data_IF_985157354689
#
_entry.id   IF_985157354689
#
_cell.length_a   1.000
_cell.length_b   1.000
_cell.length_c   1.000
_cell.angle_alpha   90.00
_cell.angle_beta   90.00
_cell.angle_gamma   90.00
#
_symmetry.space_group_name_H-M   'P 1'
#
loop_
_entity.id
_entity.type
_entity.pdbx_description
1 polymer ?
#
# COMPACT_ATOMS: atom_id res chain seq x y z
N UNK A 1 17.85 11.75 3.65
CA UNK A 1 18.73 10.48 3.55
C UNK A 1 17.44 9.51 2.22
N UNK A 2 17.67 9.15 1.55
CA UNK A 2 16.59 7.91 0.84
C UNK A 2 17.12 6.39 0.56
N UNK A 3 16.90 5.55 1.59
CA UNK A 3 17.62 4.20 1.35
C UNK A 3 16.43 3.12 0.67
N UNK A 4 16.64 2.88 -0.18
CA UNK A 4 16.08 1.68 -1.27
C UNK A 4 15.70 0.70 -0.36
N UNK A 5 15.22 0.00 -0.09
CA UNK A 5 14.62 -1.36 0.72
C UNK A 5 13.70 -2.10 -0.70
N UNK A 6 13.46 -2.10 -1.94
CA UNK A 6 13.05 -2.84 -2.48
C UNK A 6 11.79 -1.95 -3.84
N UNK A 7 10.95 -3.00 -4.13
CA UNK A 7 9.53 -2.79 -4.95
C UNK A 7 8.66 -3.64 -5.17
N UNK A 8 7.60 -2.54 -4.93
CA UNK A 8 6.10 -3.09 -5.05
C UNK A 8 5.95 -4.28 -5.67
N UNK A 9 5.57 -5.23 -4.97
CA UNK A 9 5.04 -6.50 -6.19
C UNK A 9 4.25 -6.53 -7.29
N UNK A 10 3.40 -5.18 -6.95
CA UNK A 10 2.15 -5.00 -7.58
C UNK A 10 2.71 -4.45 -8.57
N UNK A 11 3.36 -3.00 -8.73
CA UNK A 11 3.26 -1.97 -9.68
C UNK A 11 4.78 -2.14 -9.99
N UNK A 12 6.04 -2.53 -9.36
CA UNK A 12 7.32 -2.36 -9.67
C UNK A 12 7.78 -1.06 -9.15
N UNK A 13 6.89 -0.34 -8.56
CA UNK A 13 7.55 1.06 -7.49
C UNK A 13 8.15 1.26 -6.75
N UNK A 14 9.03 1.76 -6.95
CA UNK A 14 10.57 1.83 -6.24
C UNK A 14 9.99 2.26 -4.41
N UNK A 15 10.00 1.25 -3.58
CA UNK A 15 9.89 1.53 -2.46
C UNK A 15 11.18 2.12 -1.74
N UNK A 16 11.38 2.72 -0.51
CA UNK A 16 11.97 3.64 0.03
C UNK A 16 11.77 3.83 0.90
N UNK A 17 13.16 4.13 2.10
CA UNK A 17 13.02 4.99 3.46
C UNK A 17 12.84 6.16 3.10
N UNK A 18 12.51 7.30 3.23
CA UNK A 18 12.72 8.96 2.76
C UNK A 18 12.54 9.04 4.10
N UNK A 19 14.10 9.76 4.59
CA UNK A 19 14.23 10.97 5.60
C UNK A 19 13.53 10.01 6.92
N UNK A 20 13.94 9.13 7.08
CA UNK A 20 13.42 7.68 8.32
C UNK A 20 11.90 7.47 7.71
N UNK A 21 11.14 7.80 6.83
CA UNK A 21 9.78 7.42 6.36
C UNK A 21 9.71 6.39 5.50
N UNK A 22 8.96 5.52 5.78
CA UNK A 22 8.88 4.06 5.02
C UNK A 22 7.35 4.82 3.71
N UNK A 23 8.08 4.82 2.59
CA UNK A 23 6.95 4.68 1.91
C UNK A 23 6.37 3.51 0.86
N UNK A 24 5.99 2.62 1.89
CA UNK A 24 5.37 1.82 1.51
C UNK A 24 4.89 0.54 3.01
N UNK A 25 4.65 -0.95 2.55
CA UNK A 25 3.53 -1.77 3.84
C UNK A 25 4.81 -2.72 3.34
N UNK A 26 5.04 -3.37 4.67
CA UNK A 26 6.02 -4.77 4.57
C UNK A 26 4.54 -5.74 4.75
N UNK A 27 4.89 -7.10 3.75
CA UNK A 27 3.70 -7.89 4.12
C UNK A 27 4.67 -8.82 4.85
N UNK A 28 3.76 -10.16 4.98
CA UNK A 28 4.50 -11.16 5.93
C UNK A 28 5.48 -11.95 5.15
N UNK A 29 5.06 -11.69 4.19
CA UNK A 29 6.47 -13.02 3.08
C UNK A 29 7.06 -11.95 2.45
N UNK A 30 7.63 -11.24 3.52
CA UNK A 30 9.05 -9.85 3.19
C UNK A 30 8.92 -9.14 1.66
N UNK A 31 7.37 -9.12 1.21
CA UNK A 31 6.65 -8.64 0.01
C UNK A 31 7.28 -7.39 0.80
N UNK A 32 7.01 -5.75 -0.40
CA UNK A 32 6.78 -4.55 -0.34
C UNK A 32 5.79 -4.36 -1.34
N UNK A 33 4.77 -3.74 -0.66
CA UNK A 33 3.55 -2.84 -1.15
C UNK A 33 3.71 -1.76 -1.01
N UNK A 34 3.37 -0.31 -2.41
CA UNK A 34 3.01 0.55 -1.97
C UNK A 34 1.80 1.01 -1.70
N UNK A 35 2.07 2.51 -1.29
CA UNK A 35 0.40 2.87 -0.29
C UNK A 35 -0.54 2.43 -0.94
N UNK A 36 -0.60 2.96 -2.52
CA UNK A 36 -1.28 2.80 -3.77
C UNK A 36 -1.92 1.71 -4.10
N UNK A 37 -1.14 0.62 -3.62
CA UNK A 37 -1.61 -0.98 -4.44
C UNK A 37 -1.79 -1.70 -3.04
N UNK A 38 -1.33 -1.20 -2.10
CA UNK A 38 -2.29 -1.79 0.07
C UNK A 38 -3.65 -1.14 -0.28
N UNK A 39 -3.73 -0.13 -0.58
CA UNK A 39 -5.38 0.60 -0.93
C UNK A 39 -6.09 -0.21 -1.86
N UNK A 40 -5.96 -0.26 -2.86
CA UNK A 40 -6.35 -0.93 -3.94
C UNK A 40 -7.05 -2.74 -3.41
N UNK A 41 -5.90 -2.75 -2.61
CA UNK A 41 -6.07 -4.26 -1.80
C UNK A 41 -7.40 -4.31 -1.09
N UNK A 42 -7.06 -3.05 0.19
CA UNK A 42 -8.11 -3.06 1.13
C UNK A 42 -9.56 -2.90 0.41
N UNK A 43 -9.45 -1.87 -0.41
CA UNK A 43 -10.81 -2.03 -0.56
C UNK A 43 -11.71 -3.07 -1.56
N UNK A 44 -10.80 -3.73 -2.28
CA UNK A 44 -11.23 -5.37 -2.79
C UNK A 44 -11.64 -6.24 -1.46
N UNK A 45 -11.04 -6.11 -0.51
CA UNK A 45 -11.27 -6.79 0.64
C UNK A 45 -12.69 -6.06 1.03
N UNK A 46 -13.24 -4.81 1.14
CA UNK A 46 -14.22 -4.42 2.01
C UNK A 46 -15.09 -4.68 1.21
N UNK A 47 -15.26 -4.10 -0.17
CA UNK A 47 -16.21 -4.68 -1.13
C UNK A 47 -17.25 -5.59 -0.81
N UNK A 48 -17.51 -6.21 0.20
CA UNK A 48 -18.26 -7.77 0.84
C UNK A 48 -18.67 -6.67 2.04
N UNK A 49 -18.97 -5.70 2.35
CA UNK A 49 -19.46 -4.73 3.11
C UNK A 49 -19.93 -3.02 3.28
N UNK A 50 -21.30 -3.21 3.32
CA UNK A 50 -22.03 -1.78 3.19
C UNK A 50 -22.21 -1.13 2.24
N UNK A 51 -23.36 -1.13 1.42
CA UNK A 51 -23.87 0.23 1.14
C UNK A 51 -24.10 0.81 2.29
N UNK A 52 -23.72 2.01 2.30
CA UNK A 52 -24.56 3.60 2.89
C UNK A 52 -24.31 4.43 2.10
N UNK A 53 -25.25 4.65 1.26
CA UNK A 53 -25.70 6.39 1.48
C UNK A 53 -25.08 7.17 2.54
N UNK A 54 -24.16 7.78 2.02
CA UNK A 54 -24.63 9.82 2.62
C UNK A 54 -24.92 10.55 1.38
N UNK A 55 -26.54 10.57 1.61
CA UNK A 55 -26.81 11.98 0.89
C UNK A 55 -26.26 13.17 1.65
N UNK A 56 -25.58 14.28 1.34
CA UNK A 56 -26.47 15.26 1.63
C UNK A 56 -26.22 16.57 0.44
#
# INVERSE_FOLDING_TARGET
>A
MREYLGQCKICGKEICCENGFFNGVLLPEHDYLCFKCDQNKQQALEKRGDDSSVSQ
#
